data_IF_802653714981
#
_entry.id   IF_802653714981
#
_cell.length_a   1.000
_cell.length_b   1.000
_cell.length_c   1.000
_cell.angle_alpha   90.00
_cell.angle_beta   90.00
_cell.angle_gamma   90.00
#
_symmetry.space_group_name_H-M   'P 1'
#
loop_
_entity.id
_entity.type
_entity.pdbx_description
1 polymer ?
#
# COMPACT_ATOMS: atom_id res chain seq x y z
N UNK A 1 -11.65 16.85 13.98
CA UNK A 1 -13.61 16.19 13.49
C UNK A 1 -13.11 15.88 11.71
N UNK A 2 -13.06 14.45 11.81
CA UNK A 2 -12.61 13.75 9.97
C UNK A 2 -13.73 13.98 9.55
N UNK A 3 -13.45 14.51 8.42
CA UNK A 3 -14.26 14.41 7.73
C UNK A 3 -14.12 13.28 6.58
N UNK A 4 -15.44 12.33 6.25
CA UNK A 4 -15.25 11.14 5.32
C UNK A 4 -15.54 11.18 4.06
N UNK A 5 -14.56 11.27 3.33
CA UNK A 5 -14.08 11.28 1.79
C UNK A 5 -15.39 10.37 1.23
N UNK A 6 -16.40 11.20 0.83
CA UNK A 6 -17.72 9.84 0.06
C UNK A 6 -16.82 9.33 -1.62
N UNK A 7 -16.32 8.63 -1.80
CA UNK A 7 -16.30 7.90 -2.79
C UNK A 7 -17.55 7.61 -3.45
N UNK A 8 -18.26 8.35 -4.65
CA UNK A 8 -19.56 8.13 -5.22
C UNK A 8 -18.55 7.31 -6.80
N UNK A 9 -19.50 6.20 -6.90
CA UNK A 9 -19.32 6.26 -8.00
C UNK A 9 -19.84 4.39 -8.70
N UNK A 10 -20.98 4.08 -7.85
CA UNK A 10 -22.25 3.04 -9.10
C UNK A 10 -23.73 3.67 -8.90
N UNK A 11 -24.46 3.53 -9.44
CA UNK A 11 -26.20 4.66 -9.37
C UNK A 11 -26.99 4.41 -8.08
N UNK A 12 -27.32 5.20 -7.58
CA UNK A 12 -27.75 5.56 -6.19
C UNK A 12 -28.85 4.96 -6.34
N UNK A 13 -29.49 3.35 -6.26
CA UNK A 13 -30.61 3.07 -5.95
C UNK A 13 -30.49 3.05 -3.95
N UNK A 14 -31.82 3.62 -3.91
CA UNK A 14 -31.88 3.91 -2.48
C UNK A 14 -31.37 3.13 -1.71
N UNK A 15 -30.22 3.02 -0.36
CA UNK A 15 -29.96 2.51 -0.38
C UNK A 15 -30.94 2.02 1.56
N UNK A 16 -31.71 1.09 1.73
CA UNK A 16 -32.70 0.66 2.36
C UNK A 16 -31.63 0.01 4.00
N UNK A 17 -31.46 1.06 4.94
CA UNK A 17 -30.43 0.82 5.94
C UNK A 17 -31.18 -0.10 7.20
N UNK A 18 -30.85 -1.10 8.15
CA UNK A 18 -31.33 -1.56 9.04
C UNK A 18 -32.96 -1.14 9.50
N UNK A 19 -32.30 0.33 10.39
CA UNK A 19 -33.39 1.65 10.85
C UNK A 19 -34.61 1.27 10.08
N UNK A 20 -34.85 1.18 8.52
CA UNK A 20 -35.28 1.14 7.54
C UNK A 20 -36.59 -0.29 7.32
N UNK A 21 -35.71 -0.90 7.52
CA UNK A 21 -36.27 -2.41 7.17
C UNK A 21 -36.74 -2.81 8.68
N UNK A 22 -36.51 -2.27 9.82
CA UNK A 22 -36.81 -2.29 11.37
C UNK A 22 -38.47 -1.76 10.95
N UNK A 23 -38.32 -0.10 11.02
CA UNK A 23 -39.50 0.84 11.00
C UNK A 23 -40.64 0.04 10.01
N UNK A 24 -40.40 -0.53 8.10
CA UNK A 24 -40.96 -1.39 7.64
C UNK A 24 -41.74 -2.46 8.42
N UNK A 25 -40.80 -3.29 9.70
CA UNK A 25 -41.48 -4.32 9.75
C UNK A 25 -42.05 -4.05 10.95
N UNK A 26 -42.09 -2.86 11.70
CA UNK A 26 -43.33 -2.40 12.63
C UNK A 26 -44.20 -1.95 12.10
N UNK A 27 -44.02 -0.67 11.54
CA UNK A 27 -45.03 -0.63 10.65
C UNK A 27 -45.97 -1.31 9.62
N UNK A 28 -45.82 -2.20 9.67
CA UNK A 28 -46.31 -3.48 8.63
C UNK A 28 -46.82 -4.13 9.35
N UNK A 29 -46.27 -4.41 10.97
CA UNK A 29 -46.90 -5.72 11.47
C UNK A 29 -48.20 -4.70 12.37
N UNK A 30 -47.96 -2.88 13.04
CA UNK A 30 -49.12 -2.15 13.52
C UNK A 30 -50.14 -2.34 12.42
N UNK A 31 -50.01 -2.24 10.61
CA UNK A 31 -51.00 -1.55 9.81
C UNK A 31 -51.85 -3.41 9.99
N UNK A 32 -50.84 -4.47 9.87
CA UNK A 32 -51.61 -5.73 9.60
C UNK A 32 -52.50 -5.86 10.79
N UNK A 33 -52.12 -5.98 11.96
CA UNK A 33 -53.15 -6.00 12.99
C UNK A 33 -54.01 -5.01 13.15
N UNK A 34 -54.31 -3.69 12.84
CA UNK A 34 -55.35 -2.96 12.23
C UNK A 34 -56.40 -3.31 11.38
N UNK A 35 -55.98 -3.61 10.34
CA UNK A 35 -56.61 -4.14 8.94
C UNK A 35 -57.11 -5.41 9.42
N UNK A 36 -56.58 -6.08 10.60
CA UNK A 36 -57.47 -7.57 11.08
C UNK A 36 -58.67 -7.05 11.86
N UNK A 37 -58.41 -6.11 12.51
CA UNK A 37 -59.27 -5.46 13.69
C UNK A 37 -60.53 -4.63 12.92
N UNK A 38 -59.92 -3.99 11.77
CA UNK A 38 -61.02 -3.30 11.35
C UNK A 38 -61.87 -4.61 10.33
N UNK A 39 -61.29 -5.77 9.49
CA UNK A 39 -61.82 -6.31 8.77
C UNK A 39 -62.55 -7.52 9.61
N UNK A 40 -62.62 -8.11 11.05
CA UNK A 40 -63.21 -8.35 12.20
C UNK A 40 -64.26 -7.92 12.47
N UNK A 41 -64.34 -6.30 12.58
CA UNK A 41 -65.46 -5.56 13.10
C UNK A 41 -66.13 -5.66 11.97
N UNK A 42 -66.02 -5.56 10.66
CA UNK A 42 -66.93 -5.03 9.49
C UNK A 42 -67.12 -6.46 9.38
N UNK A 43 -67.07 -7.69 9.38
CA UNK A 43 -67.94 -9.03 9.60
C UNK A 43 -68.67 -9.03 10.11
N UNK A 44 -68.10 -8.98 11.53
CA UNK A 44 -69.41 -8.74 12.78
C UNK A 44 -69.94 -8.07 12.91
N UNK A 45 -70.14 -6.71 12.16
CA UNK A 45 -71.06 -5.59 12.50
C UNK A 45 -72.70 -5.86 12.77
N UNK A 46 -73.15 -6.80 11.79
CA UNK A 46 -74.71 -6.99 11.33
C UNK A 46 -75.12 -7.96 12.51
N UNK A 47 -74.75 -8.59 13.18
CA UNK A 47 -74.30 -9.56 13.95
C UNK A 47 -74.40 -10.59 13.39
N UNK A 48 -74.42 -12.07 13.72
CA UNK A 48 -73.76 -13.50 13.46
C UNK A 48 -75.04 -14.37 12.27
N UNK A 49 -74.49 -14.03 11.30
CA UNK A 49 -75.29 -14.70 10.09
C UNK A 49 -74.15 -15.62 9.26
N UNK A 50 -74.03 -16.73 9.57
CA UNK A 50 -72.97 -17.84 9.10
C UNK A 50 -72.87 -17.91 7.65
N UNK A 51 -73.85 -17.86 6.75
CA UNK A 51 -73.87 -17.53 5.12
C UNK A 51 -72.98 -16.83 4.59
N UNK A 52 -73.24 -15.57 5.55
CA UNK A 52 -72.86 -13.92 4.96
C UNK A 52 -71.73 -13.72 5.10
N UNK A 53 -71.21 -14.06 6.09
CA UNK A 53 -69.79 -14.23 7.22
C UNK A 53 -68.85 -14.71 6.40
N UNK A 54 -69.53 -15.78 6.53
CA UNK A 54 -68.09 -16.73 5.68
C UNK A 54 -67.89 -16.46 4.13
N UNK A 55 -68.62 -15.89 3.64
CA UNK A 55 -68.54 -14.61 1.82
C UNK A 55 -67.60 -13.96 2.51
N UNK A 56 -68.23 -12.98 3.61
CA UNK A 56 -67.21 -12.06 3.86
C UNK A 56 -65.67 -12.31 4.17
N UNK A 57 -65.73 -13.48 4.82
CA UNK A 57 -64.21 -13.99 5.60
C UNK A 57 -63.62 -14.07 4.05
N UNK A 58 -64.30 -15.05 3.31
CA UNK A 58 -63.19 -16.09 2.19
C UNK A 58 -62.89 -14.20 1.51
N UNK A 59 -63.84 -13.35 1.34
CA UNK A 59 -63.14 -12.73 0.75
C UNK A 59 -61.72 -11.63 0.57
N UNK A 60 -61.80 -11.69 2.40
CA UNK A 60 -60.83 -10.86 3.04
C UNK A 60 -59.38 -11.77 3.35
N UNK A 61 -59.75 -12.93 3.44
CA UNK A 61 -58.71 -14.16 3.49
C UNK A 61 -56.81 -14.13 2.74
N UNK A 62 -57.05 -13.78 1.65
CA UNK A 62 -56.39 -13.79 0.73
C UNK A 62 -55.72 -12.55 0.55
N UNK A 63 -55.87 -11.20 1.42
CA UNK A 63 -55.49 -9.99 1.71
C UNK A 63 -54.53 -9.93 3.22
N UNK A 64 -55.17 -11.10 4.17
CA UNK A 64 -54.82 -11.56 5.01
C UNK A 64 -53.29 -12.38 5.02
N UNK A 65 -53.13 -13.45 3.87
CA UNK A 65 -52.32 -13.65 3.45
C UNK A 65 -50.75 -12.78 3.14
N UNK A 66 -51.86 -12.03 2.18
CA UNK A 66 -50.67 -11.29 1.57
C UNK A 66 -49.81 -10.30 2.83
N UNK A 67 -50.86 -9.57 3.80
CA UNK A 67 -50.30 -9.11 4.59
C UNK A 67 -49.30 -9.71 5.62
N UNK A 68 -49.64 -11.18 6.05
CA UNK A 68 -48.35 -11.68 6.90
C UNK A 68 -47.48 -11.82 5.62
N UNK A 69 -47.28 -12.07 4.56
CA UNK A 69 -46.05 -12.70 4.10
C UNK A 69 -45.61 -11.24 3.89
N UNK A 70 -46.24 -9.95 3.58
CA UNK A 70 -45.37 -9.05 3.70
C UNK A 70 -44.35 -8.41 5.20
N UNK A 71 -45.19 -8.59 6.20
CA UNK A 71 -44.40 -8.76 7.61
C UNK A 71 -43.30 -9.49 7.99
N UNK A 72 -43.92 -10.31 7.28
CA UNK A 72 -42.72 -11.81 7.59
C UNK A 72 -41.24 -11.01 6.59
N UNK A 73 -41.36 -11.33 5.17
CA UNK A 73 -40.32 -10.31 4.39
C UNK A 73 -39.52 -9.20 4.86
N UNK A 74 -40.20 -8.06 5.42
CA UNK A 74 -39.93 -7.13 6.49
C UNK A 74 -39.00 -7.63 7.37
N UNK A 75 -39.24 -8.70 8.39
CA UNK A 75 -38.62 -9.19 9.53
C UNK A 75 -37.57 -10.01 9.14
N UNK A 76 -37.62 -10.68 7.85
CA UNK A 76 -36.96 -11.50 7.83
C UNK A 76 -35.66 -10.57 7.13
N UNK A 77 -35.78 -9.76 6.30
CA UNK A 77 -35.01 -8.53 5.83
C UNK A 77 -34.15 -7.89 7.04
N UNK A 78 -34.77 -7.72 7.62
CA UNK A 78 -34.10 -6.51 8.77
C UNK A 78 -32.95 -8.21 9.87
N UNK A 79 -33.52 -9.03 10.48
CA UNK A 79 -32.36 -9.99 10.81
C UNK A 79 -31.71 -10.01 9.80
N UNK A 80 -31.65 -10.33 8.48
CA UNK A 80 -30.49 -10.51 7.74
C UNK A 80 -29.67 -9.38 7.90
N UNK A 81 -30.11 -8.07 8.28
CA UNK A 81 -28.90 -6.72 8.18
C UNK A 81 -28.23 -6.71 9.10
N UNK A 82 -28.89 -7.43 10.22
CA UNK A 82 -28.39 -7.39 11.67
C UNK A 82 -27.44 -8.09 11.41
N UNK A 83 -27.87 -9.54 11.11
CA UNK A 83 -26.39 -10.80 10.81
C UNK A 83 -25.45 -9.97 10.57
N UNK A 84 -25.67 -9.66 9.01
CA UNK A 84 -24.51 -8.65 8.32
C UNK A 84 -23.43 -8.13 9.19
N UNK A 85 -24.52 -7.34 10.10
CA UNK A 85 -23.61 -6.03 10.63
C UNK A 85 -22.56 -6.96 11.83
N UNK A 86 -23.32 -7.69 12.59
CA UNK A 86 -22.68 -8.56 13.80
C UNK A 86 -22.05 -9.05 13.04
N UNK A 87 -21.47 -10.15 11.98
CA UNK A 87 -20.20 -10.50 11.03
C UNK A 87 -19.00 -9.60 10.85
N UNK A 88 -19.95 -8.65 10.09
CA UNK A 88 -18.87 -7.16 9.80
C UNK A 88 -18.24 -6.62 11.39
N UNK A 89 -18.62 -6.76 12.45
CA UNK A 89 -18.15 -6.88 13.73
C UNK A 89 -17.22 -7.94 13.96
N UNK A 90 -17.50 -8.57 14.06
CA UNK A 90 -16.75 -9.82 14.73
C UNK A 90 -15.41 -9.97 13.66
N UNK A 91 -15.49 -9.86 12.50
CA UNK A 91 -14.85 -10.02 11.58
C UNK A 91 -13.53 -8.74 11.93
N UNK A 92 -13.87 -7.76 11.85
CA UNK A 92 -13.27 -6.59 12.34
C UNK A 92 -12.71 -6.64 13.60
N UNK A 93 -13.20 -7.03 14.72
CA UNK A 93 -12.59 -7.32 16.11
C UNK A 93 -11.70 -8.51 15.85
N UNK A 94 -11.48 -9.62 14.88
CA UNK A 94 -10.58 -10.72 14.64
C UNK A 94 -9.47 -10.32 14.01
N UNK A 95 -9.45 -9.24 12.47
CA UNK A 95 -8.42 -8.95 12.06
C UNK A 95 -7.71 -8.06 13.23
N UNK A 96 -8.12 -7.39 14.26
CA UNK A 96 -7.59 -5.97 15.05
C UNK A 96 -6.63 -7.43 16.20
N UNK A 97 -7.43 -8.30 16.47
CA UNK A 97 -6.68 -9.42 17.64
C UNK A 97 -5.53 -10.12 16.27
N UNK A 98 -5.33 -10.27 15.44
CA UNK A 98 -4.90 -10.67 14.44
C UNK A 98 -3.47 -9.60 14.82
N UNK A 99 -3.54 -8.54 14.06
CA UNK A 99 -2.82 -7.32 13.98
C UNK A 99 -2.10 -7.46 15.40
N UNK A 100 -2.90 -7.59 16.54
CA UNK A 100 -2.05 -7.91 18.21
C UNK A 100 -1.21 -9.23 18.43
N UNK A 101 -2.03 -10.21 17.79
CA UNK A 101 -1.01 -11.41 17.75
C UNK A 101 0.10 -10.76 16.67
N UNK A 102 0.06 -10.74 15.76
CA UNK A 102 1.43 -10.70 15.03
C UNK A 102 2.41 -9.60 15.71
N UNK A 103 1.62 -8.48 16.19
CA UNK A 103 2.46 -7.89 16.97
C UNK A 103 3.43 -8.35 17.87
N UNK A 104 2.86 -8.86 18.80
CA UNK A 104 2.86 -9.75 19.82
C UNK A 104 4.27 -10.78 19.33
N UNK A 105 4.31 -11.48 18.72
CA UNK A 105 5.19 -12.78 18.20
C UNK A 105 6.67 -12.34 17.51
N UNK A 106 5.93 -10.99 16.93
CA UNK A 106 7.52 -9.99 16.36
C UNK A 106 8.06 -9.38 17.14
N UNK A 107 7.81 -9.30 18.15
CA UNK A 107 7.88 -8.84 19.83
C UNK A 107 9.00 -9.95 20.31
N UNK A 108 8.99 -11.32 20.15
CA UNK A 108 9.24 -12.35 20.85
C UNK A 108 11.00 -12.66 19.78
N UNK A 109 11.21 -11.49 19.71
CA UNK A 109 13.09 -11.66 18.64
C UNK A 109 13.68 -12.95 18.85
N UNK A 110 13.83 -13.49 20.34
CA UNK A 110 14.64 -14.34 20.59
C UNK A 110 13.78 -16.31 19.80
N UNK A 111 12.81 -16.26 19.61
CA UNK A 111 12.51 -17.75 19.25
C UNK A 111 12.28 -17.33 17.31
N UNK A 112 12.73 -17.70 16.90
CA UNK A 112 12.42 -17.30 15.05
C UNK A 112 11.44 -18.24 14.85
N UNK A 113 10.69 -18.94 15.29
CA UNK A 113 9.69 -19.13 15.07
C UNK A 113 7.85 -18.93 15.40
N UNK A 114 8.33 -17.62 16.10
CA UNK A 114 8.00 -16.67 16.62
C UNK A 114 7.70 -15.40 16.05
N UNK A 115 8.94 -14.99 15.27
CA UNK A 115 9.14 -14.03 14.50
C UNK A 115 8.33 -14.40 12.93
N UNK A 116 8.88 -15.65 12.66
CA UNK A 116 8.39 -16.05 11.13
C UNK A 116 6.53 -16.46 11.01
N UNK A 117 6.10 -16.54 12.13
CA UNK A 117 4.49 -16.87 12.64
C UNK A 117 3.95 -15.25 12.73
N UNK A 118 4.80 -14.24 13.29
CA UNK A 118 4.40 -12.98 13.33
C UNK A 118 4.27 -12.36 11.95
N UNK A 119 5.57 -12.47 11.34
CA UNK A 119 5.35 -11.96 9.93
C UNK A 119 4.28 -12.19 8.94
N UNK A 120 3.98 -13.43 9.26
CA UNK A 120 3.26 -14.30 8.13
C UNK A 120 1.45 -13.78 8.88
N UNK A 121 1.45 -13.83 9.90
CA UNK A 121 0.47 -13.39 10.55
C UNK A 121 -0.06 -11.84 9.91
N UNK A 122 1.13 -10.92 10.11
CA UNK A 122 0.75 -9.57 9.91
C UNK A 122 0.66 -9.33 7.82
N UNK A 123 1.05 -10.52 7.19
CA UNK A 123 0.82 -10.18 5.31
C UNK A 123 -0.68 -10.33 5.46
N UNK A 124 -1.37 -11.26 5.99
CA UNK A 124 -2.40 -11.76 5.86
C UNK A 124 -2.96 -10.27 6.03
N UNK A 125 -3.29 -9.65 7.39
CA UNK A 125 -3.75 -8.24 7.46
C UNK A 125 -2.84 -7.18 6.58
N UNK A 126 -1.70 -7.36 5.70
CA UNK A 126 -0.98 -6.15 4.41
C UNK A 126 -1.94 -6.79 2.89
N UNK A 127 -2.34 -7.70 2.60
CA UNK A 127 -3.05 -8.30 1.80
C UNK A 127 -5.08 -8.16 2.04
N UNK A 128 -5.04 -7.78 3.05
CA UNK A 128 -6.76 -8.20 3.34
C UNK A 128 -7.40 -6.61 2.82
N UNK A 129 -8.59 -6.91 2.85
CA UNK A 129 -9.04 -5.40 2.68
C UNK A 129 -9.10 -4.30 3.16
N UNK A 130 -9.21 -4.23 4.46
CA UNK A 130 -8.84 -2.72 5.14
C UNK A 130 -7.43 -2.25 5.42
N UNK A 131 -7.50 -1.40 4.30
CA UNK A 131 -5.90 -0.53 4.38
C UNK A 131 -5.84 0.01 5.48
N UNK A 132 -6.77 0.22 6.27
CA UNK A 132 -5.73 1.51 7.54
C UNK A 132 -5.57 0.24 8.55
N UNK A 133 -5.80 -1.18 8.48
CA UNK A 133 -4.69 -2.54 9.35
C UNK A 133 -4.28 -3.01 8.32
N UNK A 134 -4.05 -3.14 7.36
CA UNK A 134 -2.63 -3.51 6.12
C UNK A 134 -1.65 -2.29 6.64
N UNK A 135 -1.86 -1.16 6.63
CA UNK A 135 -0.84 0.37 6.70
C UNK A 135 -0.05 0.11 8.21
N UNK A 136 -0.69 -0.17 9.19
CA UNK A 136 -0.52 -0.89 10.38
C UNK A 136 0.35 -1.78 10.57
N UNK A 137 0.06 -2.80 9.91
CA UNK A 137 0.69 -3.94 9.86
C UNK A 137 2.26 -4.07 8.91
N UNK A 138 2.19 -3.18 7.71
CA UNK A 138 3.33 -2.54 7.10
C UNK A 138 4.33 -1.74 8.01
N UNK A 139 3.70 -0.84 8.80
CA UNK A 139 4.34 -0.47 9.74
C UNK A 139 5.35 -1.34 10.89
N UNK A 140 4.63 -2.27 10.92
CA UNK A 140 5.38 -3.31 12.22
C UNK A 140 6.08 -4.10 11.63
N UNK A 141 5.59 -4.43 10.63
CA UNK A 141 7.05 -5.47 10.01
C UNK A 141 8.44 -3.99 9.25
N UNK A 142 8.03 -2.82 8.76
CA UNK A 142 8.96 -2.12 8.68
C UNK A 142 10.11 -1.75 9.93
N UNK A 143 9.26 -1.66 11.52
CA UNK A 143 9.98 -1.69 12.09
C UNK A 143 10.63 -2.61 12.67
N UNK A 144 10.18 -3.03 12.35
CA UNK A 144 11.06 -4.81 12.41
C UNK A 144 12.04 -5.03 11.70
N UNK A 145 12.28 -4.74 10.15
CA UNK A 145 13.41 -4.36 9.29
C UNK A 145 14.32 -3.72 9.94
N UNK A 146 14.03 -2.30 10.64
CA UNK A 146 14.71 -1.27 11.21
C UNK A 146 15.44 -2.03 12.25
N UNK A 147 15.14 -2.64 13.09
CA UNK A 147 15.56 -3.05 14.15
C UNK A 147 16.29 -4.02 14.29
N UNK A 148 15.89 -5.05 13.35
CA UNK A 148 17.20 -5.95 13.36
C UNK A 148 17.90 -5.96 11.96
N UNK A 149 17.72 -5.39 11.16
CA UNK A 149 18.52 -5.25 9.60
C UNK A 149 19.26 -3.94 9.74
N UNK A 150 19.00 -2.42 10.23
CA UNK A 150 19.88 -1.65 10.81
C UNK A 150 21.32 -1.60 9.79
N UNK A 151 21.81 -2.50 10.66
CA UNK A 151 23.08 -2.64 10.11
C UNK A 151 23.43 -3.80 9.23
N UNK A 152 22.87 -4.34 8.66
CA UNK A 152 22.48 -5.62 7.64
C UNK A 152 21.97 -6.28 7.43
N UNK A 153 21.42 -6.53 6.02
CA UNK A 153 20.12 -7.39 5.64
C UNK A 153 20.89 -8.76 5.61
N UNK A 154 21.95 -9.52 5.97
CA UNK A 154 21.93 -10.58 5.99
C UNK A 154 21.31 -10.90 7.55
N UNK A 155 19.83 -11.82 7.37
CA UNK A 155 19.32 -11.84 8.16
C UNK A 155 18.31 -12.93 7.86
N UNK A 156 18.02 -13.73 8.84
CA UNK A 156 17.40 -15.20 8.65
C UNK A 156 15.86 -14.75 7.88
N UNK A 157 15.22 -13.61 8.31
CA UNK A 157 13.76 -13.26 7.84
C UNK A 157 13.60 -12.21 7.00
N UNK A 158 15.03 -12.10 6.30
CA UNK A 158 14.56 -10.89 5.48
C UNK A 158 13.83 -10.51 4.41
N UNK A 159 13.79 -12.40 3.86
CA UNK A 159 12.60 -12.14 2.21
C UNK A 159 12.13 -12.50 2.95
N UNK A 160 11.17 -13.30 3.95
CA UNK A 160 9.69 -12.80 4.06
C UNK A 160 9.43 -11.50 5.05
N UNK A 161 9.94 -10.81 5.34
CA UNK A 161 9.60 -9.23 5.70
C UNK A 161 9.92 -8.42 5.10
N UNK A 162 10.57 -8.60 3.56
CA UNK A 162 10.44 -7.68 2.50
C UNK A 162 9.53 -8.23 1.39
N UNK A 163 9.12 -9.32 1.20
CA UNK A 163 8.36 -10.08 0.61
C UNK A 163 6.72 -9.30 1.17
N UNK A 164 7.08 -9.32 2.23
CA UNK A 164 5.65 -9.16 2.78
C UNK A 164 5.39 -7.36 2.76
N UNK A 165 6.37 -7.02 3.18
CA UNK A 165 6.11 -5.44 2.38
C UNK A 165 6.08 -5.19 0.60
N UNK A 166 6.63 -5.84 0.22
CA UNK A 166 6.87 -5.94 -1.30
C UNK A 166 5.30 -6.48 -1.87
N UNK A 167 4.39 -7.16 -1.67
CA UNK A 167 2.98 -7.60 -1.31
C UNK A 167 1.83 -6.56 -1.07
N UNK A 168 2.11 -5.66 0.00
CA UNK A 168 1.91 -4.58 0.17
C UNK A 168 1.89 -3.48 -0.47
N UNK A 169 3.09 -3.45 -1.30
CA UNK A 169 3.23 -2.22 -2.38
C UNK A 169 3.20 -2.75 -4.04
N UNK A 170 2.79 -3.84 -3.93
CA UNK A 170 1.83 -4.08 -5.33
C UNK A 170 0.27 -4.19 -5.05
N UNK A 171 0.09 -4.11 -4.15
CA UNK A 171 -1.96 -3.63 -3.62
C UNK A 171 -1.64 -2.10 -3.93
N UNK A 172 -0.93 -1.34 -4.33
CA UNK A 172 -0.43 0.14 -3.82
C UNK A 172 -0.17 0.62 -2.35
N UNK A 173 -0.48 -0.46 -1.49
CA UNK A 173 -0.18 0.58 -0.06
C UNK A 173 1.45 0.05 0.45
N UNK A 174 1.64 1.12 1.20
CA UNK A 174 3.07 1.80 1.85
C UNK A 174 2.90 1.99 3.27
N UNK A 175 4.08 1.29 4.05
CA UNK A 175 4.07 2.09 5.47
C UNK A 175 4.14 3.73 5.37
N UNK A 176 3.73 4.06 6.72
CA UNK A 176 4.10 5.11 7.18
C UNK A 176 5.41 5.60 7.91
N UNK A 177 6.49 4.51 7.64
CA UNK A 177 7.75 4.37 8.13
C UNK A 177 9.03 4.59 7.14
N UNK A 178 10.08 5.59 7.60
CA UNK A 178 11.39 6.01 7.03
C UNK A 178 12.29 4.79 7.46
N UNK A 179 13.19 4.24 6.81
CA UNK A 179 13.91 3.16 7.10
C UNK A 179 15.27 4.15 6.80
N UNK A 180 16.08 3.67 8.17
CA UNK A 180 17.65 3.91 7.77
C UNK A 180 18.56 2.88 7.90
N UNK A 181 19.15 2.70 6.81
CA UNK A 181 20.50 1.77 7.32
C UNK A 181 21.86 1.99 7.26
N UNK A 182 22.70 1.79 8.23
CA UNK A 182 24.35 2.09 8.47
C UNK A 182 24.72 1.18 8.66
N UNK A 183 26.10 0.93 7.71
CA UNK A 183 26.91 -0.02 7.80
C UNK A 183 28.23 0.52 7.73
N UNK A 184 28.36 2.15 8.12
CA UNK A 184 29.53 2.29 8.25
C UNK A 184 30.62 2.00 9.58
N UNK A 185 29.78 1.98 10.19
CA UNK A 185 30.47 0.87 11.69
C UNK A 185 31.20 -0.60 11.55
N UNK A 186 30.30 -1.07 10.02
CA UNK A 186 30.92 -2.34 10.20
C UNK A 186 31.85 -2.75 9.05
N UNK A 187 32.88 -3.22 9.82
CA UNK A 187 34.04 -4.03 9.52
C UNK A 187 34.29 -4.61 7.70
N UNK A 188 32.58 -5.73 7.81
CA UNK A 188 32.95 -6.21 6.86
C UNK A 188 32.52 -5.55 5.45
N UNK A 189 31.89 -4.09 5.47
CA UNK A 189 30.91 -3.62 4.78
C UNK A 189 29.66 -4.56 4.88
N UNK A 190 28.47 -4.06 4.26
CA UNK A 190 27.35 -4.36 4.04
C UNK A 190 26.40 -4.24 2.54
N UNK A 191 26.06 -5.35 2.20
CA UNK A 191 25.57 -5.36 0.81
C UNK A 191 23.90 -5.45 1.37
N UNK A 192 23.37 -3.65 0.60
CA UNK A 192 22.08 -3.49 0.59
C UNK A 192 20.87 -4.11 -0.17
N UNK A 193 20.02 -4.66 0.29
CA UNK A 193 18.76 -5.11 -0.88
C UNK A 193 17.82 -4.39 -0.64
N UNK A 194 17.12 -4.25 -1.92
CA UNK A 194 16.27 -3.55 -2.39
C UNK A 194 14.37 -3.67 -1.18
N UNK A 195 13.80 -2.56 -0.80
CA UNK A 195 12.61 -2.83 -0.12
C UNK A 195 11.61 -2.20 -0.68
N UNK A 196 10.96 -2.60 -0.79
CA UNK A 196 9.10 -1.86 -1.27
C UNK A 196 8.60 -1.45 -0.34
N UNK A 197 7.42 -0.70 -0.40
CA UNK A 197 6.46 -0.57 0.67
C UNK A 197 6.72 0.43 1.36
N UNK A 198 7.51 1.07 1.55
CA UNK A 198 8.09 1.83 2.72
C UNK A 198 8.12 3.64 2.36
N UNK A 199 7.78 4.27 3.00
CA UNK A 199 7.90 6.06 2.84
C UNK A 199 9.23 6.75 2.36
N UNK A 200 10.18 6.13 2.78
CA UNK A 200 11.52 6.17 2.27
C UNK A 200 12.67 5.82 2.92
N UNK A 201 13.62 5.52 2.74
CA UNK A 201 14.72 4.71 2.49
C UNK A 201 16.08 5.09 2.30
N UNK A 202 16.96 5.35 3.23
CA UNK A 202 18.39 5.80 3.29
C UNK A 202 19.25 4.76 3.50
N UNK A 203 20.34 5.02 2.55
CA UNK A 203 21.02 3.74 3.06
C UNK A 203 22.45 4.71 3.23
N UNK A 204 23.21 4.53 3.84
CA UNK A 204 24.36 5.03 4.75
C UNK A 204 25.68 3.69 4.61
N UNK A 205 26.66 4.17 3.75
CA UNK A 205 27.84 3.49 3.49
C UNK A 205 27.54 2.05 2.81
N UNK A 206 28.66 0.85 2.63
CA UNK A 206 27.95 -0.29 2.00
C UNK A 206 27.92 -0.21 0.29
N UNK A 207 27.23 -1.54 -0.26
CA UNK A 207 27.34 -1.51 -1.82
C UNK A 207 26.07 -2.00 -2.22
N UNK A 208 25.38 -1.48 -3.20
CA UNK A 208 24.22 -1.45 -3.79
C UNK A 208 24.29 -2.33 -4.83
N UNK A 209 24.09 -3.23 -5.77
CA UNK A 209 24.26 -3.82 -7.13
C UNK A 209 23.01 -3.92 -7.72
N UNK A 210 22.55 -3.60 -8.72
CA UNK A 210 21.48 -3.45 -9.97
C UNK A 210 21.61 -5.19 -10.12
N UNK A 211 19.90 -5.65 -10.14
CA UNK A 211 19.75 -6.28 -10.75
C UNK A 211 19.47 -6.82 -9.61
N UNK A 212 20.39 -7.83 -9.31
CA UNK A 212 20.48 -9.03 -8.14
C UNK A 212 19.94 -8.83 -7.08
N UNK A 213 20.30 -7.70 -6.61
CA UNK A 213 19.69 -7.29 -5.07
C UNK A 213 18.57 -6.47 -4.74
N UNK A 214 17.67 -6.37 -6.62
CA UNK A 214 16.50 -5.69 -6.58
C UNK A 214 16.54 -4.36 -7.68
N UNK A 215 15.29 -3.71 -7.58
CA UNK A 215 15.66 -2.90 -9.03
C UNK A 215 15.75 -1.27 -7.57
N UNK A 216 16.67 -1.01 -7.67
CA UNK A 216 16.96 0.02 -7.24
C UNK A 216 16.94 1.72 -7.87
N UNK A 217 17.10 1.31 -9.13
CA UNK A 217 16.65 1.93 -10.45
C UNK A 217 15.86 2.99 -10.13
N UNK A 218 16.10 4.54 -10.30
CA UNK A 218 14.90 5.55 -10.20
C UNK A 218 13.78 5.62 -8.97
N UNK A 219 14.31 5.62 -8.00
CA UNK A 219 13.52 5.53 -6.79
C UNK A 219 13.57 6.85 -5.76
N UNK A 220 12.61 7.68 -6.33
CA UNK A 220 12.39 8.83 -5.74
C UNK A 220 12.75 9.24 -4.40
N UNK A 221 11.69 7.82 -3.55
CA UNK A 221 12.33 8.02 -1.95
C UNK A 221 13.50 7.11 -1.48
N UNK A 222 14.72 6.99 -2.04
CA UNK A 222 15.46 6.21 -1.83
C UNK A 222 16.66 7.82 -1.71
N UNK A 223 17.89 7.29 -1.17
CA UNK A 223 18.59 8.03 -0.31
C UNK A 223 19.71 7.52 0.13
N UNK A 224 20.93 7.77 -0.68
CA UNK A 224 22.41 7.02 -0.60
C UNK A 224 23.01 7.63 0.03
N UNK A 225 24.13 7.56 0.91
CA UNK A 225 25.09 8.47 1.15
C UNK A 225 26.54 7.53 1.65
N UNK A 226 27.95 8.20 1.47
CA UNK A 226 28.53 7.43 1.08
C UNK A 226 28.89 5.63 0.89
N UNK A 227 27.62 5.40 -0.29
CA UNK A 227 27.58 3.89 -0.77
C UNK A 227 28.50 3.97 -1.88
N UNK A 228 28.93 2.70 -2.16
CA UNK A 228 29.44 2.28 -3.68
C UNK A 228 28.29 1.45 -4.12
N UNK A 229 27.86 1.98 -5.54
CA UNK A 229 26.60 1.69 -6.52
C UNK A 229 27.46 1.33 -7.62
N UNK A 230 26.92 -0.05 -8.38
CA UNK A 230 27.73 -0.40 -8.86
C UNK A 230 26.36 -1.12 -9.91
N UNK A 231 26.87 -0.88 -11.18
CA UNK A 231 26.11 -2.30 -12.58
C UNK A 231 24.66 -1.92 -12.58
N UNK A 232 24.00 -0.36 -12.45
CA UNK A 232 22.92 0.12 -12.59
C UNK A 232 22.63 0.96 -13.85
N UNK A 233 21.22 1.37 -13.88
CA UNK A 233 20.85 2.16 -14.72
C UNK A 233 20.53 3.45 -13.34
N UNK A 234 21.25 4.75 -13.55
CA UNK A 234 21.13 5.84 -12.68
C UNK A 234 20.41 7.12 -13.35
N UNK A 235 19.68 7.80 -12.71
CA UNK A 235 19.77 9.54 -12.78
C UNK A 235 20.39 9.83 -11.62
N UNK A 236 21.44 10.39 -11.85
CA UNK A 236 22.24 10.73 -10.89
C UNK A 236 21.99 12.51 -10.72
N UNK A 237 21.39 12.62 -9.16
CA UNK A 237 20.74 13.53 -8.45
C UNK A 237 21.33 13.54 -7.29
N UNK A 238 20.57 14.55 -6.43
CA UNK A 238 20.84 15.02 -5.31
C UNK A 238 20.92 13.90 -3.69
N UNK A 239 19.82 12.40 -4.47
CA UNK A 239 20.15 11.53 -4.05
C UNK A 239 21.42 10.73 -3.43
N UNK A 240 22.48 11.16 -4.71
CA UNK A 240 23.75 10.36 -4.03
C UNK A 240 24.69 11.28 -3.82
N UNK A 241 24.92 11.43 -1.81
CA UNK A 241 25.69 12.22 -1.25
C UNK A 241 26.96 11.53 -1.32
N UNK A 242 28.28 11.75 -1.61
CA UNK A 242 29.33 11.14 -1.24
C UNK A 242 29.34 10.19 -1.59
N UNK A 243 28.79 9.23 -2.61
CA UNK A 243 28.67 8.05 -2.94
C UNK A 243 29.82 7.53 -4.02
N UNK A 244 30.08 6.33 -4.37
CA UNK A 244 31.06 5.98 -5.23
C UNK A 244 30.29 5.27 -6.47
N UNK A 245 30.14 5.50 -7.68
CA UNK A 245 29.60 5.05 -8.49
C UNK A 245 30.41 4.51 -9.99
N UNK A 246 30.00 2.83 -9.88
CA UNK A 246 31.04 2.25 -10.36
C UNK A 246 30.14 1.46 -11.67
N UNK A 247 30.88 1.51 -12.72
CA UNK A 247 30.21 0.77 -14.18
C UNK A 247 28.90 0.79 -14.08
N UNK A 248 28.29 1.71 -13.84
CA UNK A 248 26.60 2.31 -13.89
C UNK A 248 26.56 2.73 -15.38
N UNK A 249 25.17 2.75 -16.18
CA UNK A 249 24.32 3.36 -16.93
C UNK A 249 24.44 4.76 -16.82
N UNK A 250 24.16 5.83 -16.65
CA UNK A 250 24.07 7.09 -16.63
C UNK A 250 22.89 7.78 -17.57
N UNK A 251 21.58 7.71 -16.98
CA UNK A 251 20.82 7.81 -18.12
C UNK A 251 20.77 9.90 -17.63
N UNK A 252 20.69 10.49 -16.81
CA UNK A 252 20.63 11.60 -16.62
C UNK A 252 21.09 11.91 -15.28
N UNK A 253 21.67 12.94 -15.81
CA UNK A 253 22.30 14.13 -14.73
C UNK A 253 21.81 15.47 -14.59
N UNK A 254 20.94 15.33 -13.23
CA UNK A 254 20.47 16.96 -12.57
C UNK A 254 21.46 17.53 -11.20
N UNK A 255 22.04 18.81 -11.73
CA UNK A 255 23.16 19.75 -10.87
C UNK A 255 22.26 19.99 -9.53
N UNK A 256 22.01 19.27 -8.50
CA UNK A 256 21.31 20.07 -7.80
C UNK A 256 22.61 19.85 -6.50
N UNK A 257 23.81 19.53 -7.01
CA UNK A 257 25.29 19.67 -5.79
C UNK A 257 25.88 20.64 -5.22
N UNK A 258 25.03 21.45 -4.38
CA UNK A 258 25.53 22.89 -4.04
C UNK A 258 27.01 22.82 -3.61
N UNK A 259 27.26 21.66 -3.31
CA UNK A 259 29.15 21.72 -3.13
C UNK A 259 29.45 20.58 -3.58
N UNK A 260 31.04 20.70 -3.94
CA UNK A 260 31.70 19.43 -4.89
C UNK A 260 32.21 18.49 -3.25
N UNK A 261 32.02 19.16 -2.27
CA UNK A 261 32.50 18.51 -1.28
C UNK A 261 31.29 16.83 -0.55
N UNK A 262 30.15 16.49 -1.49
CA UNK A 262 29.21 16.02 -1.26
C UNK A 262 28.89 15.48 -2.44
N UNK A 263 29.10 15.83 -3.42
CA UNK A 263 29.34 15.22 -5.06
C UNK A 263 29.94 13.44 -5.11
N UNK A 264 28.75 12.57 -6.06
CA UNK A 264 29.58 11.58 -5.89
C UNK A 264 30.51 11.55 -6.47
N UNK A 265 31.59 10.42 -6.59
CA UNK A 265 32.67 9.87 -7.29
C UNK A 265 31.91 9.11 -8.60
N UNK A 266 31.75 9.24 -9.97
CA UNK A 266 31.82 8.83 -10.93
C UNK A 266 32.42 7.71 -11.65
N UNK A 267 33.09 6.50 -12.01
CA UNK A 267 33.96 5.69 -12.60
C UNK A 267 34.05 4.46 -13.42
N UNK A 268 34.17 4.46 -14.59
CA UNK A 268 33.64 3.33 -15.30
C UNK A 268 32.06 3.51 -15.74
N UNK A 269 32.01 4.31 -15.84
CA UNK A 269 30.26 4.53 -16.18
C UNK A 269 29.89 4.61 -17.77
N UNK A 270 29.44 4.25 -18.43
CA UNK A 270 28.36 4.60 -20.00
C UNK A 270 27.56 6.32 -19.48
N UNK A 271 27.82 6.93 -20.17
CA UNK A 271 27.22 8.35 -20.68
C UNK A 271 26.35 7.91 -21.81
N UNK A 272 26.02 7.26 -22.73
CA UNK A 272 25.70 7.34 -23.87
C UNK A 272 24.06 7.62 -24.09
N UNK A 273 23.83 8.75 -24.76
CA UNK A 273 22.66 9.24 -24.73
C UNK A 273 22.28 9.92 -23.11
N UNK A 274 22.98 9.63 -22.33
CA UNK A 274 22.82 10.50 -21.24
C UNK A 274 22.49 12.28 -21.30
N UNK A 275 21.37 12.85 -20.86
CA UNK A 275 20.85 14.08 -20.65
C UNK A 275 20.85 14.90 -19.36
N UNK A 276 22.06 15.61 -19.63
CA UNK A 276 22.45 16.58 -18.73
C UNK A 276 21.51 18.04 -18.84
N UNK A 277 21.04 18.85 -17.38
CA UNK A 277 19.91 19.66 -17.30
C UNK A 277 21.07 20.70 -17.62
N UNK A 278 21.66 20.72 -17.22
CA UNK A 278 22.60 22.33 -17.20
C UNK A 278 23.96 21.89 -17.86
N UNK A 279 25.10 22.88 -18.07
CA UNK A 279 26.38 22.68 -18.27
C UNK A 279 27.43 23.47 -17.10
N UNK A 280 28.12 22.64 -16.68
CA UNK A 280 28.74 23.37 -15.68
C UNK A 280 30.71 22.44 -15.51
N UNK A 281 31.79 23.44 -16.36
CA UNK A 281 33.25 23.18 -16.30
C UNK A 281 33.50 22.45 -14.92
N UNK A 282 33.05 23.44 -14.13
CA UNK A 282 33.74 22.81 -12.67
C UNK A 282 33.84 21.38 -11.77
N UNK A 283 32.12 21.19 -12.16
CA UNK A 283 31.59 19.87 -12.14
C UNK A 283 32.08 18.35 -13.07
N UNK A 284 32.71 18.72 -14.30
CA UNK A 284 32.52 18.11 -15.62
C UNK A 284 34.32 17.72 -15.53
N UNK A 285 34.68 18.27 -15.11
CA UNK A 285 36.35 17.60 -13.89
C UNK A 285 36.00 16.42 -13.58
N UNK A 286 35.04 15.96 -12.25
CA UNK A 286 34.81 15.30 -11.74
C UNK A 286 34.97 13.70 -12.57
N UNK A 287 34.56 13.96 -13.78
CA UNK A 287 34.27 12.85 -14.93
C UNK A 287 35.64 12.39 -15.63
N UNK A 288 36.31 13.44 -16.07
CA UNK A 288 37.47 13.54 -16.35
C UNK A 288 38.64 12.47 -15.87
N UNK A 289 39.20 11.51 -16.47
CA UNK A 289 40.28 10.31 -16.17
C UNK A 289 39.75 9.52 -15.47
N UNK A 290 38.55 8.74 -15.20
CA UNK A 290 37.92 7.95 -14.60
C UNK A 290 37.35 6.87 -15.81
N UNK A 291 38.12 6.53 -16.45
CA UNK A 291 37.34 5.57 -17.70
C UNK A 291 35.65 5.47 -18.22
N UNK A 292 35.28 6.86 -17.77
CA UNK A 292 34.41 7.76 -17.93
C UNK A 292 33.81 7.48 -19.84
N UNK A 293 32.95 6.58 -19.86
CA UNK A 293 32.57 6.53 -21.98
C UNK A 293 31.11 7.05 -22.33
N UNK A 294 31.52 7.08 -24.02
CA UNK A 294 30.17 7.20 -24.30
C UNK A 294 29.91 6.62 -25.92
N UNK A 295 29.44 5.98 -26.38
CA UNK A 295 28.77 5.78 -27.68
C UNK A 295 28.76 6.85 -28.68
N UNK A 296 30.09 7.11 -29.92
CA UNK A 296 30.08 8.28 -31.32
C UNK A 296 28.52 7.96 -31.46
N UNK A 297 27.64 7.16 -31.31
CA UNK A 297 26.09 6.81 -32.10
C UNK A 297 25.23 7.31 -31.63
N UNK A 298 25.42 7.64 -29.91
CA UNK A 298 24.68 8.07 -29.06
C UNK A 298 25.39 9.31 -28.01
N UNK A 299 26.04 10.08 -28.59
CA UNK A 299 26.35 11.15 -27.74
C UNK A 299 25.64 11.86 -26.73
N UNK A 300 25.89 12.38 -25.43
CA UNK A 300 25.09 12.94 -24.18
C UNK A 300 24.71 14.21 -25.01
N UNK A 301 23.42 15.22 -24.23
CA UNK A 301 23.15 16.25 -24.57
C UNK A 301 23.03 16.85 -23.23
N UNK A 302 22.38 18.32 -23.59
CA UNK A 302 22.30 19.38 -22.73
C UNK A 302 20.77 20.17 -22.88
N UNK A 303 19.99 19.90 -21.38
CA UNK A 303 18.31 20.52 -22.07
C UNK A 303 18.58 22.31 -22.08
N UNK A 304 19.34 22.84 -20.87
CA UNK A 304 19.27 24.27 -21.36
C UNK A 304 20.39 25.01 -21.91
N UNK A 305 21.49 24.40 -21.92
CA UNK A 305 22.68 24.83 -22.29
C UNK A 305 23.55 24.33 -24.03
N UNK A 306 24.17 25.10 -24.99
CA UNK A 306 24.80 24.07 -26.11
C UNK A 306 25.48 22.73 -25.84
N UNK A 307 25.07 21.70 -25.99
CA UNK A 307 26.30 20.96 -25.62
C UNK A 307 28.14 20.96 -26.03
N UNK A 308 28.73 20.58 -24.60
CA UNK A 308 29.55 21.05 -25.10
C UNK A 308 30.49 19.90 -25.90
N UNK A 309 31.91 19.64 -26.39
CA UNK A 309 32.63 18.63 -27.22
C UNK A 309 32.92 18.02 -25.63
N UNK A 310 31.92 16.83 -25.46
CA UNK A 310 31.92 15.24 -24.81
C UNK A 310 33.60 14.91 -24.58
N UNK A 311 34.03 14.89 -25.79
CA UNK A 311 35.30 13.95 -26.01
C UNK A 311 36.22 14.84 -25.49
N UNK A 312 36.24 15.86 -24.55
CA UNK A 312 37.31 16.12 -23.62
C UNK A 312 37.32 16.07 -22.31
N UNK A 313 36.34 15.57 -22.35
CA UNK A 313 35.98 14.76 -20.28
C UNK A 313 35.72 13.37 -20.36
N UNK A 314 35.24 12.91 -21.18
CA UNK A 314 34.48 11.39 -21.40
C UNK A 314 35.17 10.61 -22.67
N UNK A 315 35.62 9.08 -22.50
CA UNK A 315 36.32 8.34 -23.80
C UNK A 315 35.15 8.40 -24.52
N UNK A 316 35.27 8.51 -25.71
CA UNK A 316 35.05 8.09 -27.12
C UNK A 316 34.42 6.44 -27.28
N UNK A 317 33.55 5.54 -27.54
CA UNK A 317 33.67 3.86 -28.08
C UNK A 317 33.16 4.50 -29.26
N UNK A 318 33.47 3.29 -30.08
CA UNK A 318 32.75 3.40 -31.60
C UNK A 318 31.85 2.59 -31.51
#
# INVERSE_FOLDING_TARGET
MSKQASEKGTGDWPVITENHWYALAITSAIFTTLAILAAFLWIFFDGFDGETDLKKAQAVAPFGVALFALVTFCTVAWRGSVNVRQANQAEREGRAKLLQEGAKLLGEAANPSHVSAGIATLEILITGPDEKLAIQAMNLVADFVQREMQGSHHHPFREEAFASLSSGASLGRRANRSLTFDCSKSELGGVWFNIDGVKWVSFKGGSIMGGVLGGFEDRENYRYSDCDILMMDINLDSRFTKSKIKHCNIKSIDFMFYMKQYAPTVEGCDFSGAVFDKFNNDYFEMFSGSQNYYSRSMPPTCKLDVAPDWSSFLDVKN
#
